data_IF_112969008567
#
_entry.id   IF_112969008567
#
_cell.length_a   1.000
_cell.length_b   1.000
_cell.length_c   1.000
_cell.angle_alpha   90.00
_cell.angle_beta   90.00
_cell.angle_gamma   90.00
#
_symmetry.space_group_name_H-M   'P 1'
#
loop_
_entity.id
_entity.type
_entity.pdbx_description
1 polymer ?
#
# COMPACT_ATOMS: atom_id res chain seq x y z
N UNK A 1 2.59 1.63 14.05
CA UNK A 1 1.60 2.56 15.02
C UNK A 1 0.39 2.79 13.55
N UNK A 2 -0.59 2.54 14.23
CA UNK A 2 -2.01 2.98 13.27
C UNK A 2 -2.32 3.98 13.50
N UNK A 3 -3.13 5.29 12.70
CA UNK A 3 -3.88 6.48 12.70
C UNK A 3 -5.01 6.16 13.99
N UNK A 4 -5.70 4.91 13.92
CA UNK A 4 -7.08 4.78 14.65
C UNK A 4 -6.64 4.00 16.13
N UNK A 5 -5.14 4.07 16.16
CA UNK A 5 -4.73 3.99 17.51
C UNK A 5 -5.23 2.65 17.84
N UNK A 6 -5.01 1.06 17.65
CA UNK A 6 -5.83 0.16 17.54
C UNK A 6 -4.86 -0.66 18.07
N UNK A 7 -3.25 -0.79 16.92
CA UNK A 7 -2.65 -1.39 16.80
C UNK A 7 -1.25 -0.88 17.21
N UNK A 8 -0.06 -1.26 17.66
CA UNK A 8 1.25 -0.58 17.86
C UNK A 8 2.23 -2.44 18.33
N UNK A 9 3.35 -2.01 17.02
CA UNK A 9 4.23 -2.95 16.94
C UNK A 9 5.77 -2.47 16.94
N UNK A 10 6.62 -3.37 17.52
CA UNK A 10 8.01 -3.02 17.31
C UNK A 10 8.48 -3.84 16.94
N UNK A 11 10.00 -3.55 16.62
CA UNK A 11 10.99 -4.46 16.49
C UNK A 11 11.74 -4.36 17.87
N UNK A 12 12.51 -5.02 18.46
CA UNK A 12 13.41 -5.39 19.70
C UNK A 12 15.45 -5.58 18.76
N UNK A 13 15.70 -4.50 19.62
CA UNK A 13 17.38 -4.66 19.32
C UNK A 13 18.01 -6.22 19.01
N UNK A 14 17.53 -6.89 19.19
CA UNK A 14 18.07 -8.38 18.73
C UNK A 14 17.36 -9.21 17.86
N UNK A 15 16.46 -8.37 16.84
CA UNK A 15 15.43 -9.18 16.26
C UNK A 15 14.57 -8.11 15.26
N UNK A 16 14.70 -8.30 13.78
CA UNK A 16 14.14 -7.73 12.84
C UNK A 16 12.48 -8.15 13.06
N UNK A 17 12.04 -9.34 14.15
CA UNK A 17 10.19 -9.42 14.06
C UNK A 17 9.62 -8.70 14.80
N UNK A 18 8.98 -8.17 14.22
CA UNK A 18 7.58 -7.26 14.93
C UNK A 18 6.92 -8.21 16.32
N UNK A 19 7.13 -7.64 17.13
CA UNK A 19 6.73 -7.53 18.24
C UNK A 19 5.16 -6.71 18.52
N UNK A 20 3.93 -7.43 19.17
CA UNK A 20 2.38 -6.83 19.03
C UNK A 20 3.27 -5.94 20.93
N UNK A 21 2.93 -4.78 21.10
CA UNK A 21 2.32 -4.26 22.60
C UNK A 21 1.24 -4.09 22.74
N UNK A 22 0.98 -4.82 23.57
CA UNK A 22 -0.02 -5.47 24.67
C UNK A 22 -0.66 -4.70 25.53
N UNK A 23 0.36 -3.13 25.76
CA UNK A 23 -0.20 -2.15 26.65
C UNK A 23 -1.16 -1.19 25.46
N UNK A 24 -1.04 -1.49 24.43
CA UNK A 24 -1.49 -0.76 23.25
C UNK A 24 -3.14 -1.43 23.23
N UNK A 25 -2.74 -2.57 22.51
CA UNK A 25 -4.11 -3.11 22.64
C UNK A 25 -4.08 -5.00 22.45
N UNK A 26 -4.94 -5.55 21.58
CA UNK A 26 -4.90 -6.52 21.50
C UNK A 26 -5.04 -6.95 19.76
N UNK A 27 -4.29 -7.97 19.31
CA UNK A 27 -4.35 -7.97 17.57
C UNK A 27 -4.55 -9.52 17.88
N UNK A 28 -5.61 -9.93 16.66
CA UNK A 28 -5.83 -11.36 16.45
C UNK A 28 -5.45 -11.32 14.85
N UNK A 29 -4.25 -12.09 14.42
CA UNK A 29 -3.97 -12.32 12.73
C UNK A 29 -5.14 -13.50 12.23
N UNK A 30 -5.15 -13.68 11.24
CA UNK A 30 -6.16 -14.77 10.88
C UNK A 30 -5.84 -14.30 9.26
N UNK A 31 -5.91 -15.51 8.84
CA UNK A 31 -5.64 -16.53 7.56
C UNK A 31 -6.42 -15.54 6.19
N UNK A 32 -5.42 -15.18 5.24
CA UNK A 32 -6.14 -14.94 4.10
C UNK A 32 -6.07 -15.89 3.08
N UNK A 33 -5.66 -17.19 3.04
CA UNK A 33 -5.76 -17.99 2.23
C UNK A 33 -4.59 -17.63 1.24
N UNK A 34 -3.67 -16.42 1.15
CA UNK A 34 -2.94 -16.00 0.04
C UNK A 34 -1.84 -16.40 0.42
N UNK A 35 -1.47 -16.58 2.02
CA UNK A 35 0.28 -16.80 2.30
C UNK A 35 0.05 -15.81 3.38
N UNK A 36 -0.57 -14.66 3.61
CA UNK A 36 -0.34 -13.28 4.48
C UNK A 36 -1.67 -13.79 5.58
N UNK A 37 -1.44 -13.00 6.51
CA UNK A 37 -2.59 -12.49 7.75
C UNK A 37 -3.17 -11.02 7.31
N UNK A 38 -4.63 -11.23 7.71
CA UNK A 38 -4.94 -10.09 7.67
C UNK A 38 -5.40 -9.80 9.75
N UNK A 39 -5.69 -8.87 10.15
CA UNK A 39 -5.34 -8.13 11.34
C UNK A 39 -6.47 -7.55 11.93
N UNK A 40 -7.18 -8.40 13.22
CA UNK A 40 -8.23 -7.51 13.87
C UNK A 40 -7.72 -7.41 15.26
N UNK A 41 -7.68 -5.94 15.63
CA UNK A 41 -7.17 -4.98 16.73
C UNK A 41 -8.86 -4.50 17.43
N UNK A 42 -8.18 -4.66 18.78
CA UNK A 42 -8.68 -3.95 19.89
C UNK A 42 -7.96 -3.37 20.76
N UNK A 43 -8.20 -1.73 20.45
CA UNK A 43 -7.35 -0.93 20.67
C UNK A 43 -7.76 -0.61 22.09
N UNK A 44 -6.57 -0.37 23.50
CA UNK A 44 -6.92 0.32 24.69
C UNK A 44 -6.44 1.68 25.12
N UNK A 45 -5.73 2.44 24.16
CA UNK A 45 -5.60 3.83 24.62
C UNK A 45 -6.41 4.97 23.60
N UNK A 46 -7.84 4.98 22.60
CA UNK A 46 -8.59 5.60 22.83
C UNK A 46 -9.95 5.14 23.38
N UNK A 47 -9.65 6.12 24.10
CA UNK A 47 -11.03 6.32 25.19
C UNK A 47 -12.32 6.80 24.52
N UNK A 48 -12.36 7.85 24.05
CA UNK A 48 -13.02 8.39 23.31
C UNK A 48 -13.53 7.56 22.33
N UNK A 49 -12.91 7.06 21.15
CA UNK A 49 -13.98 6.50 20.56
C UNK A 49 -12.49 4.99 20.45
N UNK A 50 -13.52 4.00 21.25
CA UNK A 50 -12.91 2.54 21.68
C UNK A 50 -13.08 2.09 19.82
N UNK A 51 -12.29 1.19 19.68
CA UNK A 51 -12.23 0.47 18.60
C UNK A 51 -12.33 -0.81 18.94
N UNK A 52 -13.39 -1.61 19.39
CA UNK A 52 -13.40 -3.27 19.23
C UNK A 52 -13.56 -4.26 18.08
N UNK A 53 -12.64 -5.36 18.51
CA UNK A 53 -12.73 -6.12 16.85
C UNK A 53 -12.28 -5.43 15.55
N UNK A 54 -12.07 -4.43 15.62
CA UNK A 54 -11.64 -3.77 14.03
C UNK A 54 -10.99 -4.03 13.32
N UNK A 55 -11.60 -4.32 12.32
CA UNK A 55 -10.62 -4.96 10.73
C UNK A 55 -9.69 -3.77 10.22
N UNK A 56 -8.52 -4.14 10.25
CA UNK A 56 -7.70 -3.52 9.54
C UNK A 56 -7.60 -3.93 7.62
N UNK A 57 -7.21 -3.46 7.27
CA UNK A 57 -6.62 -3.59 5.83
C UNK A 57 -5.04 -4.09 5.98
N UNK A 58 -4.50 -3.88 6.50
CA UNK A 58 -3.21 -4.29 6.65
C UNK A 58 -2.94 -5.56 6.82
N UNK A 59 -2.10 -6.21 5.80
CA UNK A 59 -1.71 -7.42 5.75
C UNK A 59 -0.15 -7.65 6.64
N UNK A 60 0.16 -9.18 6.61
CA UNK A 60 1.17 -9.10 7.67
C UNK A 60 1.59 -10.71 6.67
N UNK A 61 3.29 -11.03 7.20
CA UNK A 61 3.78 -11.94 6.92
C UNK A 61 4.64 -12.80 8.32
N UNK A 62 3.57 -14.04 8.27
CA UNK A 62 4.21 -14.91 9.86
C UNK A 62 4.66 -15.97 9.84
N UNK A 63 5.69 -16.01 10.05
CA UNK A 63 6.54 -17.48 9.80
C UNK A 63 6.85 -17.99 11.55
N UNK A 64 6.83 -19.23 11.45
CA UNK A 64 7.09 -19.74 12.65
C UNK A 64 6.51 -18.97 14.10
N UNK A 65 5.36 -18.41 13.65
CA UNK A 65 4.75 -17.52 14.98
C UNK A 65 4.54 -16.38 15.11
N UNK A 66 6.16 -15.95 14.55
CA UNK A 66 6.63 -14.75 14.24
C UNK A 66 5.99 -13.51 12.92
N UNK A 67 5.90 -12.40 13.67
CA UNK A 67 5.62 -11.52 12.33
C UNK A 67 6.95 -11.17 11.94
N UNK A 68 6.72 -11.15 10.52
CA UNK A 68 8.22 -11.16 9.81
C UNK A 68 8.16 -9.39 9.20
N UNK A 69 7.06 -9.07 8.71
CA UNK A 69 7.19 -7.85 7.66
C UNK A 69 5.46 -7.23 7.82
N UNK A 70 5.33 -6.28 7.42
CA UNK A 70 4.03 -5.43 7.07
C UNK A 70 4.12 -5.82 5.45
N UNK A 71 2.99 -6.57 4.62
CA UNK A 71 3.07 -6.18 3.62
C UNK A 71 2.11 -4.73 2.69
N UNK A 72 1.43 -4.44 3.80
CA UNK A 72 0.14 -3.24 3.50
C UNK A 72 -0.69 -3.52 3.25
N UNK A 73 -1.63 -2.74 2.80
CA UNK A 73 -2.89 -2.93 2.42
C UNK A 73 -3.17 -3.76 1.67
N UNK A 74 -4.58 -4.39 1.96
CA UNK A 74 -5.00 -5.84 0.74
C UNK A 74 -5.28 -5.38 -0.42
N UNK A 75 -5.74 -3.83 -0.08
CA UNK A 75 -6.53 -3.72 -1.43
C UNK A 75 -5.26 -2.61 -2.04
N UNK A 76 -4.31 -2.32 -1.65
CA UNK A 76 -3.09 -1.59 -2.90
C UNK A 76 -2.03 -2.73 -3.37
N UNK A 77 -2.33 -3.89 -3.76
CA UNK A 77 -1.59 -4.93 -4.48
C UNK A 77 -1.58 -4.52 -5.65
N UNK A 78 -0.46 -4.61 -6.85
CA UNK A 78 -0.53 -5.19 -7.93
C UNK A 78 -0.02 -6.23 -8.38
N UNK A 79 -0.11 -7.06 -9.88
CA UNK A 79 -0.05 -7.82 -10.02
C UNK A 79 0.95 -7.69 -11.20
N UNK A 80 2.38 -8.27 -11.44
CA UNK A 80 3.75 -8.05 -12.28
C UNK A 80 2.77 -9.12 -13.45
N UNK A 81 3.91 -9.14 -14.22
CA UNK A 81 3.69 -10.14 -16.01
C UNK A 81 3.91 -11.64 -15.37
N UNK A 82 4.53 -12.03 -14.32
CA UNK A 82 5.66 -13.03 -13.87
C UNK A 82 3.89 -13.83 -12.74
N UNK A 83 2.99 -13.15 -12.36
CA UNK A 83 1.82 -13.01 -11.58
C UNK A 83 2.48 -13.01 -10.23
N UNK A 84 3.52 -12.50 -9.52
CA UNK A 84 3.73 -11.29 -8.42
C UNK A 84 2.94 -10.75 -7.79
N UNK A 85 2.40 -11.04 -6.75
CA UNK A 85 2.01 -9.76 -6.25
C UNK A 85 2.67 -8.63 -5.48
N UNK A 86 2.93 -7.20 -5.59
CA UNK A 86 3.44 -6.50 -5.00
C UNK A 86 2.48 -5.00 -4.56
N UNK A 87 3.31 -5.10 -3.13
CA UNK A 87 2.62 -4.22 -2.22
C UNK A 87 2.73 -2.85 -2.53
N UNK A 88 1.59 -2.05 -2.96
CA UNK A 88 1.67 -0.47 -2.78
C UNK A 88 3.03 0.41 -2.70
N UNK A 89 3.07 -0.34 -0.86
CA UNK A 89 4.19 0.39 -0.59
C UNK A 89 5.68 0.34 -1.16
N UNK A 90 5.77 -0.25 -2.28
CA UNK A 90 6.99 -0.21 -3.42
C UNK A 90 6.81 0.97 -4.26
N UNK A 91 6.03 1.35 -5.08
CA UNK A 91 5.67 2.10 -5.73
C UNK A 91 5.32 3.80 -4.94
N UNK A 92 4.91 3.68 -3.85
CA UNK A 92 5.22 5.27 -2.79
C UNK A 92 6.48 5.20 -2.44
N UNK A 93 7.19 4.33 -1.81
CA UNK A 93 8.65 4.76 -1.93
C UNK A 93 9.05 4.65 -3.05
N UNK A 94 9.24 4.88 -3.47
CA UNK A 94 9.99 5.05 -5.36
C UNK A 94 9.16 6.31 -5.72
N UNK A 95 8.15 6.84 -6.14
CA UNK A 95 7.48 8.19 -6.33
C UNK A 95 8.30 8.82 -5.59
N UNK A 96 7.87 8.81 -4.03
CA UNK A 96 8.86 10.08 -2.96
C UNK A 96 10.23 9.91 -3.26
N UNK A 97 10.83 8.94 -3.36
CA UNK A 97 12.10 9.10 -3.27
C UNK A 97 12.77 9.59 -4.70
N UNK A 98 12.19 9.09 -5.76
CA UNK A 98 12.42 9.17 -7.17
C UNK A 98 11.90 10.33 -8.36
N UNK A 99 11.05 10.72 -8.19
CA UNK A 99 9.95 11.33 -8.95
C UNK A 99 9.75 12.50 -8.06
N UNK A 100 10.32 13.69 -7.70
CA UNK A 100 9.93 14.82 -7.32
C UNK A 100 9.04 15.61 -8.13
N UNK A 101 8.72 15.60 -9.26
CA UNK A 101 7.94 16.31 -10.30
C UNK A 101 6.30 15.72 -10.16
N UNK A 102 6.28 14.54 -9.54
CA UNK A 102 4.62 13.94 -9.19
C UNK A 102 4.68 14.77 -7.90
N UNK A 103 3.27 15.39 -8.11
CA UNK A 103 2.42 15.93 -6.96
C UNK A 103 1.28 15.24 -6.28
N UNK A 104 1.00 14.37 -7.45
CA UNK A 104 0.06 13.26 -7.26
C UNK A 104 -0.17 12.18 -8.51
N UNK A 105 -0.31 10.44 -7.68
CA UNK A 105 -0.26 9.41 -9.04
C UNK A 105 -1.33 8.58 -8.23
N UNK A 106 -2.05 7.91 -9.29
CA UNK A 106 -2.52 7.15 -9.10
C UNK A 106 -2.12 5.60 -10.67
N UNK A 107 -2.27 4.78 -10.07
CA UNK A 107 -1.88 3.28 -10.94
C UNK A 107 -3.15 2.63 -10.68
N UNK A 108 -3.65 2.21 -11.69
CA UNK A 108 -4.50 1.47 -12.10
C UNK A 108 -4.48 0.25 -13.00
N UNK A 109 -4.28 -1.04 -12.08
CA UNK A 109 -4.42 -2.00 -13.25
C UNK A 109 -5.71 -2.36 -13.46
N UNK A 110 -5.60 -2.80 -14.58
CA UNK A 110 -7.23 -3.21 -15.66
C UNK A 110 -7.44 -4.42 -16.03
N UNK A 111 -6.20 -4.59 -16.44
CA UNK A 111 -5.93 -6.41 -16.64
C UNK A 111 -5.02 -6.85 -16.22
N UNK A 112 -4.16 -7.92 -16.30
CA UNK A 112 -2.80 -8.62 -15.91
C UNK A 112 -2.23 -8.20 -16.89
N UNK A 113 -2.44 -7.64 -17.92
CA UNK A 113 -1.49 -6.85 -19.02
C UNK A 113 -1.48 -5.30 -18.81
N UNK A 114 -2.10 -4.74 -18.63
CA UNK A 114 -2.67 -3.48 -18.90
C UNK A 114 -2.62 -2.64 -17.09
N UNK A 115 -1.69 -1.39 -17.58
CA UNK A 115 -1.44 -0.63 -16.46
C UNK A 115 -1.93 0.61 -16.80
N UNK A 116 -3.01 1.74 -16.47
CA UNK A 116 -2.67 2.98 -16.26
C UNK A 116 -2.10 3.76 -15.46
N UNK A 117 -1.37 4.58 -15.73
CA UNK A 117 -0.71 5.80 -14.55
C UNK A 117 -0.67 6.83 -14.98
N UNK A 118 -1.92 7.33 -14.09
CA UNK A 118 -2.05 9.18 -14.32
C UNK A 118 -1.32 9.75 -13.06
N UNK A 119 -0.62 10.98 -13.61
CA UNK A 119 -0.04 11.85 -12.78
C UNK A 119 -0.27 13.07 -12.70
N UNK A 120 -0.41 13.78 -11.49
CA UNK A 120 -0.44 15.64 -11.35
C UNK A 120 0.80 16.23 -11.49
N UNK A 121 1.11 16.64 -12.33
CA UNK A 121 2.98 17.24 -12.17
C UNK A 121 2.65 18.22 -11.30
N UNK A 122 4.00 18.41 -10.61
CA UNK A 122 4.36 19.32 -9.74
C UNK A 122 4.49 20.79 -10.59
N UNK A 123 4.03 22.08 -10.46
CA UNK A 123 4.03 23.07 -11.10
C UNK A 123 5.82 23.63 -10.80
N UNK A 124 6.41 23.19 -10.06
CA UNK A 124 7.47 23.64 -9.80
C UNK A 124 8.75 22.59 -11.31
N UNK A 125 8.06 21.93 -12.13
CA UNK A 125 8.91 20.68 -12.76
C UNK A 125 8.22 20.88 -13.89
N UNK A 126 8.96 21.42 -15.22
CA UNK A 126 8.36 21.15 -16.33
C UNK A 126 8.98 20.49 -17.81
N UNK A 127 9.78 18.91 -16.79
CA UNK A 127 10.51 18.32 -17.70
C UNK A 127 9.39 17.06 -17.98
N UNK A 128 9.37 16.82 -19.62
CA UNK A 128 8.67 15.40 -19.50
C UNK A 128 9.30 14.12 -19.00
N UNK A 129 8.70 13.29 -17.56
CA UNK A 129 8.75 12.58 -17.23
C UNK A 129 8.46 11.32 -17.25
N UNK A 130 8.23 11.25 -18.77
CA UNK A 130 6.99 10.09 -19.03
C UNK A 130 8.24 8.72 -19.49
N UNK A 131 9.22 8.78 -19.64
CA UNK A 131 10.04 7.62 -19.94
C UNK A 131 10.47 7.24 -18.53
N UNK A 132 10.71 8.17 -17.45
CA UNK A 132 11.85 7.79 -16.23
C UNK A 132 10.08 6.90 -15.16
N UNK A 133 8.59 7.39 -16.01
CA UNK A 133 7.77 6.41 -15.44
C UNK A 133 7.68 5.17 -15.67
N UNK A 134 7.85 4.90 -17.48
CA UNK A 134 7.59 3.81 -18.02
C UNK A 134 8.78 3.04 -17.55
N UNK A 135 10.22 3.48 -17.43
CA UNK A 135 11.40 2.61 -16.71
C UNK A 135 11.22 2.05 -15.39
N UNK A 136 10.07 3.16 -14.95
CA UNK A 136 10.26 2.71 -13.33
C UNK A 136 9.20 1.51 -12.97
N UNK A 137 8.10 1.47 -14.07
CA UNK A 137 7.03 0.51 -13.82
C UNK A 137 7.69 -0.58 -14.46
N UNK A 138 8.11 -0.39 -15.56
CA UNK A 138 8.58 -1.89 -16.68
C UNK A 138 9.45 -2.54 -15.38
N UNK A 139 10.47 -1.91 -14.89
CA UNK A 139 11.43 -2.41 -13.55
C UNK A 139 10.90 -3.17 -12.86
N UNK A 140 9.22 -2.67 -12.27
CA UNK A 140 9.07 -3.90 -11.18
C UNK A 140 7.99 -4.58 -11.83
N UNK A 141 7.04 -4.46 -12.45
CA UNK A 141 5.99 -5.09 -12.93
C UNK A 141 6.19 -5.58 -14.02
N UNK A 142 7.16 -6.23 -14.87
CA UNK A 142 7.67 -6.43 -16.11
C UNK A 142 7.09 -5.87 -17.36
N UNK A 143 6.96 -6.49 -18.40
CA UNK A 143 6.82 -5.90 -19.83
C UNK A 143 5.61 -5.97 -20.19
N UNK A 144 4.70 -5.24 -19.49
CA UNK A 144 3.24 -4.91 -19.64
C UNK A 144 3.24 -3.64 -20.93
N UNK A 145 1.54 -3.62 -20.97
CA UNK A 145 0.77 -2.32 -21.46
C UNK A 145 0.95 -1.58 -20.93
N UNK A 146 1.76 -0.29 -20.85
CA UNK A 146 1.81 1.27 -19.89
C UNK A 146 0.91 2.10 -20.44
N UNK A 147 -0.06 3.26 -20.03
CA UNK A 147 -0.50 4.27 -20.51
C UNK A 147 -0.22 5.21 -19.60
N UNK A 148 0.69 6.19 -19.86
CA UNK A 148 1.01 7.22 -18.95
C UNK A 148 0.45 8.42 -18.89
N UNK A 149 -0.40 8.82 -17.98
CA UNK A 149 -1.20 9.86 -18.87
C UNK A 149 -0.99 11.32 -17.60
N UNK A 150 -0.83 12.28 -18.25
CA UNK A 150 -0.66 13.95 -17.00
C UNK A 150 -1.79 14.16 -16.88
N UNK A 151 -2.21 14.39 -16.60
CA UNK A 151 -3.84 15.10 -15.64
C UNK A 151 -3.60 15.85 -15.06
N UNK A 152 -4.92 16.86 -14.73
CA UNK A 152 -4.67 18.62 -13.96
C UNK A 152 -5.29 18.08 -12.57
N UNK A 153 -6.03 16.77 -12.44
CA UNK A 153 -7.03 16.48 -11.10
C UNK A 153 -6.81 14.65 -10.96
N UNK A 154 -6.91 14.21 -9.80
CA UNK A 154 -7.26 12.44 -9.70
C UNK A 154 -8.16 12.75 -9.01
N UNK A 155 -9.00 12.21 -9.91
CA UNK A 155 -10.78 12.34 -9.09
C UNK A 155 -10.78 11.33 -7.60
N UNK A 156 -11.16 11.63 -5.90
CA UNK A 156 -11.38 11.45 -5.26
C UNK A 156 -12.72 10.66 -5.33
N UNK A 157 -13.31 9.81 -4.21
CA UNK A 157 -14.30 8.60 -4.17
C UNK A 157 -15.48 9.81 -3.63
N UNK A 158 -16.03 10.15 -4.69
CA UNK A 158 -17.51 10.95 -4.10
C UNK A 158 -18.23 10.96 -2.84
N UNK A 159 -18.21 9.39 -2.32
CA UNK A 159 -18.40 9.42 -1.09
C UNK A 159 -17.80 9.38 0.49
N UNK A 160 -16.52 8.62 -0.19
CA UNK A 160 -15.58 8.75 1.39
C UNK A 160 -15.00 10.05 1.06
N UNK A 161 -14.89 10.47 -0.14
CA UNK A 161 -13.56 11.72 0.04
C UNK A 161 -12.29 11.08 0.07
N UNK A 162 -11.85 9.89 0.13
CA UNK A 162 -10.80 8.95 -0.13
C UNK A 162 -10.14 9.19 -1.02
N UNK A 163 -8.95 9.10 -1.16
CA UNK A 163 -8.00 8.93 -2.35
C UNK A 163 -7.49 7.64 -2.50
N UNK A 164 -7.71 7.02 -3.43
CA UNK A 164 -7.01 5.70 -3.52
C UNK A 164 -5.67 5.56 -4.88
N UNK A 165 -4.78 5.69 -4.49
CA UNK A 165 -3.02 5.88 -5.11
C UNK A 165 -3.06 4.83 -5.97
N UNK A 166 -3.81 3.59 -5.66
CA UNK A 166 -3.65 2.16 -6.34
C UNK A 166 -4.86 1.69 -6.20
N UNK A 167 -5.28 1.53 -7.81
CA UNK A 167 -6.62 0.34 -7.94
C UNK A 167 -6.19 -0.72 -8.70
N UNK A 168 -6.56 -1.83 -8.14
CA UNK A 168 -6.58 -3.18 -8.86
C UNK A 168 -7.82 -3.53 -9.21
N UNK A 169 -7.96 -4.09 -10.48
CA UNK A 169 -9.66 -4.32 -11.00
C UNK A 169 -9.81 -5.86 -11.30
N UNK A 170 -8.18 -6.82 -10.96
CA UNK A 170 -7.84 -7.74 -11.41
C UNK A 170 -8.39 -8.49 -10.37
N UNK A 171 -8.50 -8.25 -9.09
CA UNK A 171 -8.54 -9.24 -7.93
C UNK A 171 -9.44 -8.67 -7.26
#
# INVERSE_FOLDING_TARGET
GQMEKVSFMNQTEDSRDLKQNLEYGVDHFYDNEDGTYGLISTGFINYYMPFIRYKTEDTFVIEDGKIKDVNGRSSDILVSKDGSRLPGVNFYSWIDKKMPAIKLFQIIQKTNEDIIFNYVQNPDHNNDITEDILGGLSSRLGDMNYSVNKVDDIKRNLKTQKFKNIINEVV
#
